data_IF_540923184396
#
_entry.id   IF_540923184396
#
_cell.length_a   1.000
_cell.length_b   1.000
_cell.length_c   1.000
_cell.angle_alpha   90.00
_cell.angle_beta   90.00
_cell.angle_gamma   90.00
#
_symmetry.space_group_name_H-M   'P 1'
#
loop_
_entity.id
_entity.type
_entity.pdbx_description
1 polymer ?
#
# COMPACT_ATOMS: atom_id res chain seq x y z
N UNK A 1 -1.31 -5.69 15.95
CA UNK A 1 -2.20 -4.98 16.76
C UNK A 1 -3.54 -5.27 16.97
N UNK A 2 -3.80 -5.16 18.38
CA UNK A 2 -5.01 -5.80 19.18
C UNK A 2 -6.20 -5.72 18.27
N UNK A 3 -6.85 -4.55 17.95
CA UNK A 3 -7.84 -4.06 17.39
C UNK A 3 -8.47 -4.56 15.45
N UNK A 4 -6.94 -5.06 14.64
CA UNK A 4 -6.99 -5.11 13.61
C UNK A 4 -8.11 -6.36 12.95
N UNK A 5 -8.88 -6.49 12.38
CA UNK A 5 -9.36 -7.51 11.60
C UNK A 5 -8.67 -7.80 10.18
N UNK A 6 -8.15 -8.84 10.05
CA UNK A 6 -7.99 -9.38 8.96
C UNK A 6 -8.73 -10.09 7.75
N UNK A 7 -8.69 -9.24 6.35
CA UNK A 7 -9.15 -10.39 5.31
C UNK A 7 -8.22 -10.44 4.27
N UNK A 8 -8.21 -11.06 3.27
CA UNK A 8 -7.60 -11.28 2.10
C UNK A 8 -8.20 -10.90 1.45
N UNK A 9 -7.88 -9.94 -0.08
CA UNK A 9 -8.20 -9.58 -1.19
C UNK A 9 -8.32 -10.34 -2.29
N UNK A 10 -8.87 -11.25 -2.42
CA UNK A 10 -8.47 -12.27 -4.29
C UNK A 10 -9.16 -11.99 -5.02
N UNK A 11 -9.00 -11.86 -5.90
CA UNK A 11 -9.31 -11.73 -7.52
C UNK A 11 -8.89 -12.82 -8.45
N UNK A 12 -9.34 -13.92 -8.80
CA UNK A 12 -8.41 -15.15 -9.49
C UNK A 12 -8.09 -14.28 -10.96
N UNK A 13 -8.82 -13.70 -11.71
CA UNK A 13 -8.52 -13.51 -13.07
C UNK A 13 -7.28 -12.33 -13.50
N UNK A 14 -6.71 -12.09 -12.28
CA UNK A 14 -5.36 -11.36 -12.40
C UNK A 14 -4.35 -11.58 -11.20
N UNK A 15 -4.64 -12.60 -10.72
CA UNK A 15 -3.72 -13.41 -9.52
C UNK A 15 -3.64 -11.89 -8.27
N UNK A 16 -5.11 -10.90 -8.32
CA UNK A 16 -4.67 -10.34 -7.09
C UNK A 16 -4.59 -11.20 -5.68
N UNK A 17 -3.74 -11.03 -4.93
CA UNK A 17 -4.20 -12.11 -3.46
C UNK A 17 -3.21 -10.35 -2.33
N UNK A 18 -4.12 -9.97 -2.04
CA UNK A 18 -3.38 -9.07 -1.14
C UNK A 18 -4.03 -9.06 0.12
N UNK A 19 -3.60 -8.88 1.20
CA UNK A 19 -3.69 -9.06 2.87
C UNK A 19 -4.11 -7.41 2.64
N UNK A 20 -5.68 -7.91 3.66
CA UNK A 20 -5.84 -6.04 4.24
C UNK A 20 -6.06 -6.06 5.53
N UNK A 21 -5.68 -5.59 6.64
CA UNK A 21 -6.21 -5.18 7.60
C UNK A 21 -7.05 -4.18 8.13
N UNK A 22 -8.07 -4.45 8.32
CA UNK A 22 -9.25 -3.24 9.27
C UNK A 22 -9.18 -2.73 10.32
N UNK A 23 -8.62 -1.80 10.97
CA UNK A 23 -8.48 -0.87 11.85
C UNK A 23 -9.91 -0.01 12.48
N UNK A 24 -10.44 -0.23 13.57
CA UNK A 24 -11.49 0.46 13.68
C UNK A 24 -12.64 0.50 12.57
N UNK A 25 -13.12 -0.65 11.80
CA UNK A 25 -13.57 -0.79 10.74
C UNK A 25 -14.57 -2.34 10.95
N UNK A 26 -15.90 -2.02 10.56
CA UNK A 26 -16.66 -3.15 10.76
C UNK A 26 -17.49 -3.36 9.26
N UNK A 27 -17.21 -4.38 8.84
CA UNK A 27 -18.94 -4.65 7.62
C UNK A 27 -19.98 -4.74 8.21
N UNK A 28 -20.71 -3.74 7.87
CA UNK A 28 -22.03 -3.74 8.28
C UNK A 28 -23.24 -3.25 6.90
N UNK A 29 -23.92 -4.24 6.71
CA UNK A 29 -24.91 -3.84 5.52
C UNK A 29 -24.29 -3.78 3.94
N UNK A 30 -22.88 -4.28 3.80
CA UNK A 30 -22.05 -4.42 2.69
C UNK A 30 -21.46 -3.14 2.52
N UNK A 31 -20.96 -2.82 3.70
CA UNK A 31 -20.24 -1.34 3.76
C UNK A 31 -19.42 -1.64 4.84
N UNK A 32 -18.10 -1.11 5.04
CA UNK A 32 -17.27 -0.55 6.36
C UNK A 32 -17.80 0.59 7.03
N UNK A 33 -17.94 0.52 8.04
CA UNK A 33 -18.19 1.46 8.59
C UNK A 33 -17.32 1.89 10.29
N UNK A 34 -16.93 2.76 10.50
CA UNK A 34 -16.06 3.31 11.82
C UNK A 34 -16.98 3.07 12.92
N UNK A 35 -16.60 2.11 14.18
CA UNK A 35 -16.56 1.55 15.60
C UNK A 35 -16.87 2.48 16.19
N UNK A 36 -15.63 3.22 16.38
CA UNK A 36 -15.56 3.97 17.28
C UNK A 36 -15.46 5.45 16.77
N UNK A 37 -15.80 6.50 16.72
CA UNK A 37 -15.98 7.71 16.03
C UNK A 37 -14.80 8.66 16.22
N UNK A 38 -14.29 8.28 17.78
CA UNK A 38 -12.98 9.36 18.30
C UNK A 38 -11.59 8.86 17.72
N UNK A 39 -11.98 7.30 16.67
CA UNK A 39 -10.40 7.20 16.17
C UNK A 39 -10.92 7.05 14.69
N UNK A 40 -9.75 7.17 14.28
CA UNK A 40 -9.62 7.07 12.65
C UNK A 40 -10.09 5.63 12.39
N UNK A 41 -10.98 5.17 10.92
CA UNK A 41 -10.68 3.98 10.36
C UNK A 41 -10.13 4.11 9.21
N UNK A 42 -9.05 2.89 9.54
CA UNK A 42 -8.31 2.54 8.39
C UNK A 42 -8.18 1.03 7.52
N UNK A 43 -7.83 1.18 6.56
CA UNK A 43 -7.69 0.20 5.80
C UNK A 43 -5.60 0.05 5.26
N UNK A 44 -5.56 -0.95 5.82
CA UNK A 44 -4.00 -1.33 5.47
C UNK A 44 -3.92 -2.45 4.74
N UNK A 45 -3.30 -2.08 3.09
CA UNK A 45 -3.00 -2.85 1.95
C UNK A 45 -1.36 -3.52 2.66
N UNK A 46 -1.23 -4.92 2.21
CA UNK A 46 0.29 -5.65 2.87
C UNK A 46 0.15 -5.93 1.07
N UNK A 47 1.20 -4.95 0.39
CA UNK A 47 1.43 -5.58 -1.22
C UNK A 47 2.27 -6.49 -0.99
N UNK A 48 3.03 -7.35 -1.49
CA UNK A 48 3.57 -8.83 -1.31
C UNK A 48 5.05 -8.11 -1.86
N UNK A 49 6.24 -8.26 -1.69
CA UNK A 49 7.39 -7.89 -1.70
C UNK A 49 7.37 -7.46 -3.61
N UNK A 50 7.54 -6.45 -3.91
CA UNK A 50 8.06 -6.19 -5.24
C UNK A 50 9.49 -5.84 -6.05
N UNK A 51 9.91 -5.67 -5.34
CA UNK A 51 11.55 -5.49 -5.47
C UNK A 51 12.49 -6.28 -5.11
N UNK A 52 13.48 -6.63 -6.53
CA UNK A 52 14.61 -7.60 -6.23
C UNK A 52 15.76 -6.75 -6.86
N UNK A 53 17.16 -6.70 -6.11
CA UNK A 53 18.48 -6.45 -6.65
C UNK A 53 18.94 -7.63 -6.60
N UNK A 54 19.57 -7.47 -7.75
CA UNK A 54 20.78 -8.74 -8.06
C UNK A 54 22.13 -8.21 -9.21
N UNK A 55 22.76 -8.74 -8.25
CA UNK A 55 24.20 -8.65 -9.40
C UNK A 55 24.27 -9.99 -10.33
N UNK A 56 24.30 -9.31 -11.94
CA UNK A 56 24.31 -9.78 -13.12
C UNK A 56 26.12 -10.34 -13.49
N UNK A 57 25.70 -11.47 -13.65
CA UNK A 57 27.26 -12.50 -14.16
C UNK A 57 27.96 -11.67 -15.55
N UNK A 58 28.98 -11.31 -15.65
CA UNK A 58 29.92 -10.79 -16.74
C UNK A 58 30.29 -11.51 -17.93
N UNK A 59 30.27 -12.80 -17.31
CA UNK A 59 30.63 -14.16 -17.99
C UNK A 59 29.66 -15.30 -17.32
N UNK A 60 29.64 -16.37 -18.29
CA UNK A 60 29.23 -17.64 -17.71
C UNK A 60 29.98 -18.37 -17.07
N UNK A 61 31.15 -18.58 -17.31
CA UNK A 61 31.86 -19.35 -16.34
C UNK A 61 32.15 -18.64 -15.01
N UNK A 62 31.73 -17.86 -14.69
CA UNK A 62 31.58 -16.99 -13.06
C UNK A 62 30.39 -17.23 -12.38
N UNK A 63 29.07 -17.79 -13.10
CA UNK A 63 27.61 -18.39 -12.58
C UNK A 63 27.62 -18.88 -11.20
N UNK A 64 28.45 -19.61 -11.34
CA UNK A 64 28.62 -20.77 -9.84
C UNK A 64 28.75 -20.28 -8.35
N UNK A 65 29.60 -18.78 -8.89
CA UNK A 65 29.91 -17.84 -7.84
C UNK A 65 28.85 -17.05 -6.83
N UNK A 66 28.21 -17.66 -6.27
CA UNK A 66 26.72 -17.79 -5.58
C UNK A 66 27.09 -15.53 -4.98
N UNK A 67 26.23 -15.39 -5.95
CA UNK A 67 25.70 -13.75 -5.83
C UNK A 67 24.91 -12.81 -4.88
N UNK A 68 25.45 -11.79 -4.51
CA UNK A 68 23.80 -11.15 -3.30
C UNK A 68 22.92 -10.97 -4.48
N UNK A 69 21.95 -10.85 -3.52
CA UNK A 69 20.69 -11.11 -3.58
C UNK A 69 19.77 -10.84 -3.09
N UNK A 70 19.05 -9.22 -3.08
CA UNK A 70 18.41 -8.70 -2.11
C UNK A 70 16.56 -8.73 -2.14
N UNK A 71 16.05 -8.97 -1.72
CA UNK A 71 14.38 -8.80 -1.95
C UNK A 71 13.98 -7.53 -1.01
N UNK A 72 12.97 -6.73 -1.34
CA UNK A 72 12.43 -5.90 -0.49
C UNK A 72 11.66 -7.13 0.54
N UNK A 73 11.11 -6.23 1.84
CA UNK A 73 9.90 -7.00 2.42
C UNK A 73 8.76 -6.17 1.91
N UNK A 74 7.38 -6.22 2.44
CA UNK A 74 6.50 -5.96 2.22
C UNK A 74 5.98 -4.66 2.18
N UNK A 75 5.09 -3.94 1.35
CA UNK A 75 4.95 -2.38 1.12
C UNK A 75 3.58 -2.79 1.94
N UNK A 76 3.48 -1.74 2.64
CA UNK A 76 2.29 -1.17 3.67
C UNK A 76 1.80 0.31 2.91
N UNK A 77 0.56 0.25 2.52
CA UNK A 77 -0.67 1.09 2.14
C UNK A 77 -1.54 1.59 3.42
N UNK A 78 -1.49 2.56 3.93
CA UNK A 78 -2.09 2.70 5.01
C UNK A 78 -3.26 3.85 4.88
N UNK A 79 -4.52 3.54 4.73
CA UNK A 79 -5.71 4.94 3.88
C UNK A 79 -6.70 4.87 5.44
N UNK A 80 -6.80 6.18 5.49
CA UNK A 80 -8.03 6.57 6.25
C UNK A 80 -9.07 6.44 5.33
N UNK A 81 -10.59 6.32 6.19
CA UNK A 81 -11.46 6.18 5.47
C UNK A 81 -12.48 7.64 5.77
N UNK A 82 -12.37 8.92 4.86
CA UNK A 82 -12.35 10.35 4.74
C UNK A 82 -13.91 10.60 6.18
N UNK A 83 -13.77 11.20 7.04
CA UNK A 83 -14.58 11.96 8.22
C UNK A 83 -16.08 12.37 7.29
N UNK A 84 -17.20 12.06 8.04
CA UNK A 84 -18.55 12.32 7.31
C UNK A 84 -18.99 11.15 6.18
N UNK A 85 -18.11 10.08 5.79
CA UNK A 85 -19.20 9.10 4.64
C UNK A 85 -19.43 8.23 5.66
N UNK A 86 -20.50 8.05 5.47
CA UNK A 86 -21.19 6.66 5.82
C UNK A 86 -20.56 5.02 5.24
N UNK A 87 -19.02 5.18 5.55
CA UNK A 87 -17.89 4.05 5.39
C UNK A 87 -17.37 3.78 4.09
N UNK A 88 -16.88 2.79 3.34
CA UNK A 88 -16.58 2.77 2.37
C UNK A 88 -17.41 1.22 2.32
N UNK A 89 -17.73 0.77 0.20
CA UNK A 89 -18.04 0.05 0.23
C UNK A 89 -17.45 -1.45 0.73
N UNK A 90 -18.29 -2.39 0.83
CA UNK A 90 -17.49 -3.99 1.23
C UNK A 90 -17.44 -4.75 -0.10
N UNK A 91 -17.17 -4.14 -1.18
CA UNK A 91 -17.15 -4.80 -2.07
C UNK A 91 -15.38 -4.50 -2.85
N UNK A 92 -14.62 -5.74 -3.63
CA UNK A 92 -13.54 -5.43 -4.44
C UNK A 92 -13.47 -3.66 -5.23
N UNK A 93 -14.19 -3.59 -5.95
CA UNK A 93 -14.52 -1.69 -6.59
C UNK A 93 -14.17 -1.50 -5.57
N UNK A 94 -14.61 -0.77 -5.00
CA UNK A 94 -14.84 -0.38 -3.39
C UNK A 94 -13.41 -0.08 -2.60
N UNK A 95 -13.03 -1.52 -2.64
CA UNK A 95 -11.58 -1.67 -1.88
C UNK A 95 -10.37 -1.41 -2.95
N UNK A 96 -10.71 -1.28 -4.30
CA UNK A 96 -9.46 -0.98 -4.82
C UNK A 96 -10.01 0.31 -5.49
N UNK A 97 -10.78 1.55 -5.32
CA UNK A 97 -10.65 3.05 -5.33
C UNK A 97 -10.00 3.50 -4.33
N UNK A 98 -8.66 3.47 -4.44
CA UNK A 98 -7.56 4.27 -3.64
C UNK A 98 -8.23 5.73 -3.77
N UNK A 99 -8.42 6.20 -4.78
CA UNK A 99 -8.57 8.05 -5.06
C UNK A 99 -9.80 7.99 -4.30
N UNK A 100 -10.97 7.45 -3.81
CA UNK A 100 -11.86 7.92 -2.32
C UNK A 100 -11.37 7.46 -1.38
N UNK A 101 -10.27 7.51 -0.91
CA UNK A 101 -9.70 6.84 0.40
C UNK A 101 -8.39 8.30 0.42
N UNK A 102 -7.83 8.60 1.71
CA UNK A 102 -7.08 9.57 2.20
C UNK A 102 -5.19 8.72 2.56
N UNK A 103 -5.07 8.62 1.86
CA UNK A 103 -3.49 8.51 2.41
C UNK A 103 -2.61 8.42 3.56
N UNK A 104 -2.67 7.71 4.44
CA UNK A 104 -1.76 8.26 5.91
C UNK A 104 -0.25 7.66 5.51
N UNK A 105 0.83 9.15 5.29
CA UNK A 105 2.18 9.25 5.34
C UNK A 105 2.84 9.69 6.66
N UNK A 106 3.91 9.29 6.61
CA UNK A 106 4.62 10.16 8.12
C UNK A 106 4.29 11.71 7.76
N UNK A 107 4.09 12.25 8.72
CA UNK A 107 4.25 13.88 8.73
C UNK A 107 5.75 14.05 8.43
N UNK A 108 5.78 15.20 7.75
CA UNK A 108 7.18 16.00 7.51
C UNK A 108 8.00 16.10 8.73
N UNK A 109 9.28 15.50 8.94
CA UNK A 109 10.17 15.27 10.54
C UNK A 109 9.57 14.52 11.19
N UNK A 110 8.02 13.77 11.03
CA UNK A 110 7.59 12.67 11.69
C UNK A 110 8.92 11.43 11.85
N UNK A 111 8.78 10.41 13.16
CA UNK A 111 9.77 9.07 13.26
C UNK A 111 8.79 8.53 13.19
N UNK A 112 8.46 7.29 12.90
CA UNK A 112 7.82 5.92 13.15
C UNK A 112 8.29 5.65 14.72
N UNK A 113 7.52 4.34 14.86
CA UNK A 113 7.52 3.76 16.40
C UNK A 113 9.12 3.27 16.23
N UNK A 114 9.85 3.06 17.06
CA UNK A 114 11.07 2.50 17.75
C UNK A 114 11.20 0.87 17.10
N UNK A 115 9.97 0.33 17.33
CA UNK A 115 10.19 -0.97 17.00
C UNK A 115 9.54 -1.73 15.38
N UNK A 116 8.71 -0.40 15.50
CA UNK A 116 8.05 -0.85 13.73
C UNK A 116 8.40 0.18 13.11
N UNK A 117 9.12 0.93 12.06
CA UNK A 117 8.69 1.82 10.94
C UNK A 117 7.64 1.58 10.15
N UNK A 118 6.74 0.97 10.56
CA UNK A 118 5.51 1.37 9.88
C UNK A 118 4.51 1.39 10.63
N UNK A 119 4.75 1.88 11.74
CA UNK A 119 3.64 2.68 12.85
C UNK A 119 4.12 4.10 13.16
N UNK A 120 3.22 4.61 13.36
CA UNK A 120 3.26 6.07 13.92
C UNK A 120 1.97 6.17 15.42
N UNK A 121 2.60 6.42 16.43
CA UNK A 121 2.17 6.18 17.36
C UNK A 121 1.08 5.11 17.71
N UNK A 122 1.63 3.52 17.46
CA UNK A 122 0.83 2.66 17.55
C UNK A 122 -0.27 2.47 16.29
N UNK A 123 -0.28 3.46 15.21
CA UNK A 123 -1.46 3.15 14.38
C UNK A 123 -0.41 3.18 12.93
N UNK A 124 -0.85 2.71 11.62
CA UNK A 124 -0.27 2.17 10.46
C UNK A 124 -0.04 3.56 9.39
N UNK A 125 1.10 3.53 9.33
CA UNK A 125 1.43 4.51 8.00
C UNK A 125 2.05 3.72 7.10
N UNK A 126 2.18 4.68 5.98
CA UNK A 126 2.58 3.95 4.51
C UNK A 126 3.65 4.51 4.60
N UNK A 127 4.37 2.95 4.14
CA UNK A 127 5.61 2.64 3.99
C UNK A 127 6.14 1.67 2.71
N UNK A 128 6.50 2.43 1.69
CA UNK A 128 6.91 1.79 0.36
C UNK A 128 8.51 1.13 1.00
N UNK A 129 8.63 -0.44 0.66
CA UNK A 129 9.80 -0.89 0.88
C UNK A 129 10.38 -1.69 -0.39
N UNK A 130 11.80 -0.98 -0.49
CA UNK A 130 13.07 -0.80 -1.52
C UNK A 130 13.34 -2.18 -0.90
N UNK A 131 14.41 -2.48 -1.67
CA UNK A 131 15.17 -4.02 -1.28
C UNK A 131 16.58 -3.08 -0.28
N UNK A 132 17.28 -3.36 0.52
CA UNK A 132 17.92 -3.60 1.68
C UNK A 132 17.69 -2.47 3.00
N UNK A 133 16.14 -2.90 2.87
CA UNK A 133 15.24 -1.88 3.97
C UNK A 133 15.14 -0.70 3.52
N UNK A 134 15.59 0.22 2.71
CA UNK A 134 14.99 1.40 2.02
C UNK A 134 13.16 1.31 2.22
N UNK A 135 12.94 2.28 2.98
CA UNK A 135 11.77 2.68 3.12
C UNK A 135 11.50 4.17 2.90
N UNK A 136 10.25 4.12 2.02
CA UNK A 136 9.72 5.70 1.50
C UNK A 136 8.89 5.71 2.18
N UNK A 137 7.70 7.32 2.45
CA UNK A 137 6.75 7.68 2.26
C UNK A 137 6.60 8.87 1.72
N UNK A 138 5.49 8.71 1.22
CA UNK A 138 4.99 10.42 0.26
C UNK A 138 5.09 11.58 0.80
N UNK A 139 5.76 12.25 0.50
CA UNK A 139 5.47 14.26 1.27
C UNK A 139 4.87 15.22 0.33
N UNK A 140 4.12 15.74 0.68
CA UNK A 140 3.19 16.63 0.44
C UNK A 140 2.00 15.52 0.05
N UNK A 141 0.84 16.82 -0.08
CA UNK A 141 -0.47 16.51 -0.98
C UNK A 141 -0.27 15.09 -2.37
N UNK A 142 -0.82 13.97 -1.97
CA UNK A 142 -0.61 13.51 -3.03
C UNK A 142 -2.13 12.50 -3.41
N UNK A 143 -2.31 11.80 -4.53
CA UNK A 143 -3.81 10.89 -4.68
C UNK A 143 -3.36 9.80 -5.63
N UNK A 144 -4.43 9.03 -5.29
CA UNK A 144 -4.03 7.90 -6.30
C UNK A 144 -5.33 8.25 -8.11
N UNK A 145 -4.63 7.89 -8.55
CA UNK A 145 -5.39 7.42 -9.90
C UNK A 145 -5.65 6.30 -10.47
N UNK A 146 -6.79 5.65 -10.23
CA UNK A 146 -7.05 4.33 -11.03
C UNK A 146 -7.42 3.95 -11.91
N UNK A 147 -6.88 2.92 -12.64
CA UNK A 147 -8.20 2.15 -14.21
C UNK A 147 -8.98 1.29 -13.01
N UNK A 148 -9.89 1.27 -13.25
CA UNK A 148 -11.27 0.21 -12.92
C UNK A 148 -11.51 -0.43 -14.02
N UNK A 149 -11.29 -0.23 -14.97
CA UNK A 149 -11.96 -0.73 -16.22
C UNK A 149 -10.18 -1.74 -17.08
N UNK A 150 -10.93 -2.66 -17.30
CA UNK A 150 -9.40 -3.10 -17.88
C UNK A 150 -8.94 -2.93 -18.98
N UNK A 151 -7.55 -2.55 -18.96
CA UNK A 151 -6.99 -1.93 -20.04
C UNK A 151 -5.95 -2.57 -21.01
N UNK A 152 -6.27 -2.58 -22.27
CA UNK A 152 -5.19 -3.74 -23.12
C UNK A 152 -4.22 -2.67 -23.82
N UNK A 153 -3.03 -3.50 -23.41
CA UNK A 153 -1.62 -2.83 -24.39
C UNK A 153 -0.85 -4.15 -24.86
N UNK A 154 -0.90 -4.35 -26.32
CA UNK A 154 0.05 -5.22 -26.82
C UNK A 154 -0.42 -6.81 -26.72
N UNK A 155 -1.43 -7.28 -26.47
CA UNK A 155 -2.30 -8.59 -26.54
C UNK A 155 -2.02 -8.45 -25.05
N UNK A 156 -1.76 -7.49 -24.49
CA UNK A 156 -1.74 -7.77 -22.86
C UNK A 156 -2.94 -6.83 -22.33
N UNK A 157 -3.69 -7.57 -20.84
CA UNK A 157 -4.59 -6.89 -20.59
C UNK A 157 -4.23 -6.77 -18.75
N UNK A 158 -4.27 -5.42 -18.43
CA UNK A 158 -4.63 -5.21 -17.68
C UNK A 158 -5.67 -5.26 -16.58
N UNK A 159 -6.20 -5.45 -15.55
CA UNK A 159 -7.73 -5.88 -15.67
C UNK A 159 -7.53 -4.93 -13.89
N UNK A 160 -6.75 -4.23 -13.60
CA UNK A 160 -6.69 -2.73 -12.91
C UNK A 160 -5.24 -2.85 -12.38
N UNK A 161 -4.73 -1.44 -12.61
CA UNK A 161 -3.67 -0.38 -12.02
C UNK A 161 -4.50 0.76 -11.21
N UNK A 162 -3.09 1.49 -10.75
CA UNK A 162 -3.06 2.59 -10.16
C UNK A 162 -1.81 3.39 -10.12
N UNK A 163 -1.76 4.37 -10.46
CA UNK A 163 -0.62 5.65 -10.05
C UNK A 163 -0.91 6.21 -8.96
N UNK A 164 0.54 6.44 -8.13
CA UNK A 164 0.46 7.36 -6.71
C UNK A 164 1.18 9.27 -7.63
N UNK A 165 0.38 10.02 -7.56
CA UNK A 165 0.59 11.28 -8.19
C UNK A 165 0.66 12.29 -7.18
N UNK A 166 1.27 13.18 -7.20
CA UNK A 166 1.52 14.65 -6.62
C UNK A 166 0.09 15.42 -7.03
N UNK A 167 -0.68 15.88 -6.08
CA UNK A 167 -1.62 16.64 -6.12
C UNK A 167 -1.65 17.97 -6.94
N UNK A 168 -2.12 18.52 -7.70
CA UNK A 168 -1.64 19.65 -9.19
C UNK A 168 -0.99 19.82 -9.61
N UNK A 169 -0.46 18.11 -10.36
CA UNK A 169 0.42 17.91 -11.46
C UNK A 169 2.06 18.41 -11.15
N UNK A 170 2.53 18.53 -9.77
CA UNK A 170 3.68 18.60 -9.70
C UNK A 170 4.60 17.18 -9.47
N UNK A 171 5.75 17.44 -9.35
CA UNK A 171 6.94 15.90 -9.28
C UNK A 171 6.11 15.44 -8.21
N UNK A 172 6.14 14.19 -7.44
CA UNK A 172 6.01 13.14 -6.57
C UNK A 172 7.38 13.09 -5.75
N UNK A 173 6.95 13.61 -4.88
CA UNK A 173 7.92 13.93 -3.58
C UNK A 173 8.27 12.61 -2.63
N UNK A 174 9.21 11.51 -2.87
CA UNK A 174 9.46 11.03 -1.61
C UNK A 174 9.91 10.83 -0.64
N UNK A 175 10.23 10.72 0.56
CA UNK A 175 11.10 10.71 1.61
C UNK A 175 11.68 9.59 1.81
N UNK A 176 12.57 9.34 2.09
CA UNK A 176 13.31 7.96 2.98
C UNK A 176 13.25 8.13 4.53
N UNK A 177 12.80 7.48 5.20
CA UNK A 177 12.70 7.44 6.09
C UNK A 177 13.62 5.88 7.27
N UNK A 178 13.36 5.92 8.48
CA UNK A 178 14.54 4.88 9.37
C UNK A 178 15.70 5.09 9.81
#
# INVERSE_FOLDING_TARGET
MPDARRLLLHRPQDMLFVPVDLVNLTPRRGRLVVEDRKRPGLVVFHLPPQHVAEASADDVTTADAGRPAWSSGATVLSFTVPPGRPGIGFGLPDLLDWAALSLRCLPPGGKPDADDPTLLDGQPVTAIELPTRLLLTPEGPVTWTPHVNPVSFDERTELWHTFLEAEGGGGLALRAFA
#
